data_IF_151717547203
#
_entry.id   IF_151717547203
#
_cell.length_a   1.000
_cell.length_b   1.000
_cell.length_c   1.000
_cell.angle_alpha   90.00
_cell.angle_beta   90.00
_cell.angle_gamma   90.00
#
_symmetry.space_group_name_H-M   'P 1'
#
loop_
_entity.id
_entity.type
_entity.pdbx_description
1 polymer ?
#
# COMPACT_ATOMS: atom_id res chain seq x y z
N UNK A 1 4.50 7.95 17.51
CA UNK A 1 3.69 7.18 16.13
C UNK A 1 4.61 7.12 14.52
N UNK A 2 4.21 5.94 13.85
CA UNK A 2 5.48 5.46 13.10
C UNK A 2 4.67 4.62 11.97
N UNK A 3 5.46 5.10 10.44
CA UNK A 3 5.17 4.60 9.45
C UNK A 3 7.03 4.42 9.05
N UNK A 4 7.30 2.81 8.97
CA UNK A 4 9.06 2.74 8.65
C UNK A 4 9.28 1.67 8.04
N UNK A 5 10.28 1.53 7.14
CA UNK A 5 10.85 0.33 6.10
C UNK A 5 12.32 0.41 6.77
N UNK A 6 12.67 -1.10 6.99
CA UNK A 6 14.19 -1.27 7.19
C UNK A 6 14.48 -2.37 6.14
N UNK A 7 15.15 -1.96 4.92
CA UNK A 7 15.93 -2.90 3.83
C UNK A 7 17.21 -3.55 4.31
N UNK A 8 16.38 -4.89 4.87
CA UNK A 8 17.34 -6.19 5.18
C UNK A 8 18.41 -6.38 3.70
N UNK A 9 19.69 -5.92 3.53
CA UNK A 9 20.64 -6.42 2.55
C UNK A 9 20.75 -8.06 2.14
N UNK A 10 21.08 -8.47 3.58
CA UNK A 10 20.97 -10.27 3.42
C UNK A 10 20.57 -10.51 2.85
N UNK A 11 18.96 -10.27 3.59
CA UNK A 11 17.82 -11.62 3.05
C UNK A 11 17.33 -10.58 1.68
N UNK A 12 17.42 -9.45 0.92
CA UNK A 12 17.20 -9.38 0.16
C UNK A 12 15.23 -9.11 0.51
N UNK A 13 15.19 -8.43 1.47
CA UNK A 13 13.60 -8.11 2.04
C UNK A 13 13.85 -6.68 2.35
N UNK A 14 12.69 -5.95 2.04
CA UNK A 14 11.72 -4.91 3.05
C UNK A 14 11.28 -4.90 3.86
N UNK A 15 11.24 -5.05 4.94
CA UNK A 15 10.13 -4.88 6.58
C UNK A 15 9.46 -3.71 6.18
N UNK A 16 8.17 -3.63 6.47
CA UNK A 16 7.42 -2.08 6.20
C UNK A 16 6.55 -2.61 7.84
N UNK A 17 6.60 -1.59 8.74
CA UNK A 17 5.67 -1.46 10.20
C UNK A 17 4.68 -0.17 9.95
N UNK A 18 3.14 -0.07 10.42
CA UNK A 18 2.57 0.75 10.37
C UNK A 18 2.26 0.68 11.74
N UNK A 19 1.88 1.82 13.08
CA UNK A 19 1.59 1.55 14.17
C UNK A 19 0.45 1.22 14.07
N UNK A 20 -0.01 1.08 15.96
CA UNK A 20 -1.14 0.61 16.23
C UNK A 20 -2.51 1.09 15.94
N UNK A 21 -2.76 2.14 15.58
CA UNK A 21 -3.51 2.75 15.79
C UNK A 21 -3.97 3.61 14.03
N UNK A 22 -2.86 2.95 13.05
CA UNK A 22 -2.84 3.38 11.80
C UNK A 22 -2.62 4.82 11.75
N UNK A 23 -2.15 5.94 12.78
CA UNK A 23 -2.39 6.76 12.21
C UNK A 23 -1.43 7.47 11.22
N UNK A 24 -0.05 6.87 11.55
CA UNK A 24 0.72 7.22 10.10
C UNK A 24 0.26 6.40 8.94
N UNK A 25 0.00 7.29 8.00
CA UNK A 25 -0.64 6.56 6.53
C UNK A 25 1.13 5.43 6.04
N UNK A 26 1.05 4.52 5.87
CA UNK A 26 1.46 3.83 4.78
C UNK A 26 1.20 2.89 4.01
N UNK A 27 0.99 3.28 2.52
CA UNK A 27 0.56 2.86 1.40
C UNK A 27 1.21 1.97 0.48
N UNK A 28 1.01 1.10 -0.42
CA UNK A 28 1.97 0.28 -1.68
C UNK A 28 1.13 -0.12 -2.73
N UNK A 29 1.78 -0.32 -3.74
CA UNK A 29 1.49 -0.92 -5.19
C UNK A 29 2.79 -1.85 -5.47
N UNK A 30 1.65 -2.97 -6.15
CA UNK A 30 2.46 -4.17 -6.23
C UNK A 30 1.87 -4.63 -7.23
N UNK A 31 2.54 -4.72 -8.80
CA UNK A 31 2.05 -5.07 -10.00
C UNK A 31 3.05 -5.27 -10.69
N UNK A 32 3.42 -6.39 -11.69
CA UNK A 32 4.32 -6.27 -12.79
C UNK A 32 5.65 -6.61 -11.98
N UNK A 33 5.94 -7.12 -11.26
CA UNK A 33 7.06 -6.98 -10.24
C UNK A 33 7.70 -6.12 -9.58
N UNK A 34 6.60 -4.63 -9.80
CA UNK A 34 6.86 -4.11 -8.93
C UNK A 34 6.29 -3.13 -7.95
N UNK A 35 7.13 -3.56 -6.63
CA UNK A 35 6.66 -3.09 -5.56
C UNK A 35 7.18 -1.34 -5.24
N UNK A 36 5.64 -0.53 -4.67
CA UNK A 36 6.38 0.59 -4.50
C UNK A 36 5.57 1.12 -3.47
N UNK A 37 6.20 1.29 -2.35
CA UNK A 37 4.99 1.98 -1.39
C UNK A 37 5.75 3.48 -0.85
N UNK A 38 4.93 4.29 0.42
CA UNK A 38 5.16 5.33 0.17
C UNK A 38 4.18 5.95 1.71
N UNK A 39 4.34 6.35 2.02
CA UNK A 39 3.25 7.44 3.35
C UNK A 39 2.17 7.90 2.71
N UNK A 40 2.30 8.16 1.06
CA UNK A 40 1.59 9.15 0.56
C UNK A 40 1.07 8.75 -0.73
N UNK A 41 -0.07 8.36 -1.36
CA UNK A 41 -0.59 7.98 -2.59
C UNK A 41 0.14 8.45 -3.52
N UNK A 42 0.40 10.21 -3.65
CA UNK A 42 0.63 11.15 -4.63
C UNK A 42 2.34 10.58 -4.70
N UNK A 43 2.87 10.03 -4.19
CA UNK A 43 4.26 9.64 -4.25
C UNK A 43 4.31 8.25 -5.38
N UNK A 44 3.77 7.62 -4.80
CA UNK A 44 3.39 6.25 -5.58
C UNK A 44 2.88 6.91 -6.83
N UNK A 45 2.04 7.64 -7.12
CA UNK A 45 1.56 8.25 -8.56
C UNK A 45 2.30 9.30 -9.10
N UNK A 46 3.84 9.01 -8.81
CA UNK A 46 4.87 9.62 -9.65
C UNK A 46 5.22 8.66 -10.29
N UNK A 47 5.02 7.61 -10.66
CA UNK A 47 5.32 6.72 -11.32
C UNK A 47 3.89 5.90 -12.07
N UNK A 48 5.04 5.71 -13.25
CA UNK A 48 3.50 5.33 -14.38
C UNK A 48 3.15 4.24 -14.28
N UNK A 49 1.54 3.91 -13.20
CA UNK A 49 0.79 3.04 -12.26
C UNK A 49 -0.66 2.94 -13.08
N UNK A 50 -1.21 4.04 -13.65
CA UNK A 50 -2.15 4.92 -14.00
C UNK A 50 -3.02 5.41 -12.87
N UNK A 51 -3.93 6.47 -13.16
CA UNK A 51 -4.82 7.04 -12.12
C UNK A 51 -6.27 6.62 -12.50
N UNK A 52 -6.66 5.55 -12.16
CA UNK A 52 -7.65 4.72 -12.33
C UNK A 52 -8.60 4.88 -10.93
N UNK A 53 -9.74 5.30 -10.93
CA UNK A 53 -10.58 5.11 -9.53
C UNK A 53 -11.12 3.63 -8.58
N UNK A 54 -10.59 3.43 -8.18
CA UNK A 54 -11.44 2.58 -7.83
C UNK A 54 -12.90 2.91 -7.29
N UNK A 55 -13.68 2.20 -8.28
CA UNK A 55 -15.25 2.35 -8.91
C UNK A 55 -16.11 1.98 -7.48
N UNK A 56 -15.49 0.55 -6.67
CA UNK A 56 -16.71 0.07 -5.79
C UNK A 56 -15.87 0.83 -4.26
N UNK A 57 -15.05 1.41 -4.24
CA UNK A 57 -14.79 2.51 -2.95
C UNK A 57 -15.09 3.97 -2.96
N UNK A 58 -15.27 4.17 -4.50
CA UNK A 58 -16.38 5.26 -4.40
C UNK A 58 -17.43 5.12 -4.92
N UNK A 59 -17.81 4.32 -4.76
CA UNK A 59 -19.49 4.01 -4.48
C UNK A 59 -20.24 3.99 -2.99
N UNK A 60 -19.34 2.78 -2.47
CA UNK A 60 -19.41 2.88 -1.11
C UNK A 60 -19.37 4.13 -0.01
N UNK A 61 -18.43 5.17 -0.49
CA UNK A 61 -18.31 6.27 -0.22
C UNK A 61 -19.52 7.06 -0.26
N UNK A 62 -19.92 6.83 -2.06
CA UNK A 62 -20.95 7.86 -2.21
C UNK A 62 -22.18 7.55 -1.82
N UNK A 63 -22.35 6.39 -1.81
CA UNK A 63 -24.14 5.19 -1.83
C UNK A 63 -24.24 5.49 0.12
N UNK A 64 -22.99 5.18 0.77
CA UNK A 64 -23.25 4.73 2.41
C UNK A 64 -21.84 5.95 3.32
N UNK A 65 -21.84 7.01 2.62
CA UNK A 65 -20.73 7.85 3.30
C UNK A 65 -19.29 7.07 4.04
N UNK A 66 -19.35 6.20 4.09
CA UNK A 66 -18.60 5.04 4.55
C UNK A 66 -16.79 5.10 3.81
N UNK A 67 -15.90 5.05 4.21
CA UNK A 67 -14.02 5.85 4.09
C UNK A 67 -13.84 4.70 5.10
N UNK A 68 -12.52 4.24 4.34
CA UNK A 68 -11.27 3.27 4.91
C UNK A 68 -11.75 2.19 5.73
N UNK A 69 -13.00 1.77 4.89
CA UNK A 69 -13.69 0.34 6.03
C UNK A 69 -12.30 -1.29 4.93
N UNK A 70 -11.57 -0.87 4.18
CA UNK A 70 -11.38 -1.96 3.67
C UNK A 70 -9.53 -1.62 3.75
N UNK A 71 -8.86 -2.27 3.09
CA UNK A 71 -7.04 -1.79 2.98
C UNK A 71 -7.21 -1.32 1.70
N UNK A 72 -8.07 -1.29 0.46
CA UNK A 72 -7.98 -0.75 -0.70
C UNK A 72 -7.97 0.82 -0.68
N UNK A 73 -7.73 1.31 -1.52
CA UNK A 73 -8.02 2.72 -1.91
C UNK A 73 -9.19 3.55 -2.43
N UNK A 74 -9.34 4.60 -2.82
CA UNK A 74 -9.56 5.37 -3.54
C UNK A 74 -9.21 5.32 -5.15
N UNK A 75 -7.76 4.73 -4.99
CA UNK A 75 -6.71 4.39 -6.68
C UNK A 75 -7.26 2.97 -6.87
N UNK A 76 -7.40 2.53 -7.69
CA UNK A 76 -7.35 0.76 -8.04
C UNK A 76 -5.72 0.39 -8.09
N UNK A 77 -5.65 -0.59 -7.32
CA UNK A 77 -4.39 -1.09 -7.65
C UNK A 77 -3.06 -0.62 -6.23
N UNK A 78 -3.57 0.40 -5.40
CA UNK A 78 -3.00 0.76 -4.68
C UNK A 78 -3.58 0.55 -2.91
N UNK A 79 -2.74 -0.03 -2.36
CA UNK A 79 -3.56 -0.41 -0.87
C UNK A 79 -2.71 0.22 0.34
N UNK A 80 -3.37 0.05 1.17
CA UNK A 80 -2.99 0.40 2.72
C UNK A 80 -2.66 -0.42 3.44
N UNK A 81 -1.49 -0.53 4.23
CA UNK A 81 -0.82 -1.54 5.20
C UNK A 81 -2.15 -1.51 6.49
N UNK A 82 -2.33 -2.54 7.27
CA UNK A 82 -3.20 -2.24 7.72
C UNK A 82 -2.96 -1.72 9.23
N UNK A 83 -4.03 -0.87 9.96
CA UNK A 83 -3.07 -0.40 11.80
C UNK A 83 -2.53 -1.62 12.12
N UNK A 84 -1.34 -1.55 13.24
CA UNK A 84 -0.90 -2.62 13.53
C UNK A 84 -0.27 -3.88 12.84
N UNK A 85 0.14 -3.91 11.63
CA UNK A 85 0.41 -4.49 11.10
C UNK A 85 1.76 -4.55 10.36
N UNK A 86 2.16 -5.27 9.90
CA UNK A 86 3.56 -5.32 9.15
C UNK A 86 3.61 -5.90 7.93
N UNK A 87 4.32 -5.47 6.92
CA UNK A 87 4.22 -5.96 5.56
C UNK A 87 6.34 -6.97 5.28
N UNK A 88 6.12 -7.93 4.57
CA UNK A 88 7.70 -8.32 4.32
C UNK A 88 7.58 -8.72 2.82
N UNK A 89 8.02 -7.62 2.12
CA UNK A 89 8.13 -7.50 0.92
C UNK A 89 9.50 -8.86 0.39
N UNK A 90 9.78 -9.52 -0.27
CA UNK A 90 10.99 -10.47 -0.43
C UNK A 90 11.01 -9.54 -2.46
N UNK A 91 12.44 -9.66 -2.47
CA UNK A 91 13.15 -8.67 -3.66
C UNK A 91 13.01 -10.05 -4.66
N UNK A 92 14.01 -11.23 -3.97
CA UNK A 92 14.63 -11.95 -4.92
C UNK A 92 13.35 -13.17 -5.21
N UNK A 93 12.14 -13.63 -4.79
CA UNK A 93 11.35 -14.02 -5.14
C UNK A 93 10.71 -13.86 -6.57
N UNK A 94 11.44 -14.17 -7.53
CA UNK A 94 10.65 -14.43 -9.03
C UNK A 94 9.70 -15.30 -8.44
N UNK A 95 8.25 -14.25 -9.33
CA UNK A 95 7.08 -14.88 -8.69
C UNK A 95 6.91 -15.08 -10.73
N UNK A 96 6.92 -16.31 -10.37
CA UNK A 96 6.43 -17.02 -11.89
C UNK A 96 4.87 -16.66 -11.86
N UNK A 97 4.17 -16.24 -12.62
CA UNK A 97 2.88 -15.93 -13.29
C UNK A 97 2.03 -16.94 -13.01
#
# INVERSE_FOLDING_TARGET
>A
MWAFSIYDKNKNIFFLSRDRFGIKPLYYHFKEGKFIFASEIKAILQHNIGRIPNDLLVFDYLMYNIADHTNETFFKGIKKIPKGHFAVFDIKKEFAQ
#
